data_IF_276358298120
#
_entry.id   IF_276358298120
#
_cell.length_a   1.000
_cell.length_b   1.000
_cell.length_c   1.000
_cell.angle_alpha   90.00
_cell.angle_beta   90.00
_cell.angle_gamma   90.00
#
_symmetry.space_group_name_H-M   'P 1'
#
loop_
_entity.id
_entity.type
_entity.pdbx_description
1 polymer ?
#
# COMPACT_ATOMS: atom_id res chain seq x y z
N UNK A 1 -6.59 -13.22 10.95
CA UNK A 1 -5.82 -14.18 10.82
C UNK A 1 -5.72 -14.07 8.95
N UNK A 2 -6.56 -14.50 8.39
CA UNK A 2 -6.85 -14.87 7.04
C UNK A 2 -6.23 -13.85 5.91
N UNK A 3 -6.15 -12.49 6.32
CA UNK A 3 -5.24 -11.90 5.63
C UNK A 3 -4.00 -11.57 5.80
N UNK A 4 -3.26 -12.69 7.10
CA UNK A 4 -1.91 -12.75 7.02
C UNK A 4 -1.47 -13.91 6.17
N UNK A 5 -2.69 -14.85 5.52
CA UNK A 5 -2.58 -16.00 5.03
C UNK A 5 -2.08 -15.36 3.10
N UNK A 6 -2.60 -14.30 2.83
CA UNK A 6 -2.34 -13.73 1.51
C UNK A 6 -0.69 -13.91 1.05
N UNK A 7 -0.74 -13.74 -0.04
CA UNK A 7 1.02 -14.12 -0.16
C UNK A 7 1.62 -12.42 -0.33
N UNK A 8 0.47 -12.04 -0.31
CA UNK A 8 1.20 -10.32 -0.06
C UNK A 8 1.37 -9.59 0.93
N UNK A 9 0.90 -10.82 1.99
CA UNK A 9 1.14 -10.30 3.50
C UNK A 9 2.82 -10.29 3.65
N UNK A 10 3.30 -11.64 3.06
CA UNK A 10 4.77 -12.15 3.01
C UNK A 10 5.63 -11.06 2.31
N UNK A 11 4.93 -10.67 0.99
CA UNK A 11 5.56 -9.92 0.10
C UNK A 11 6.20 -8.77 1.23
N UNK A 12 5.39 -7.96 1.38
CA UNK A 12 5.11 -6.89 1.91
C UNK A 12 5.58 -6.67 3.54
N UNK A 13 5.54 -7.41 3.97
CA UNK A 13 5.97 -7.72 5.42
C UNK A 13 7.48 -7.56 5.33
N UNK A 14 8.49 -8.52 4.23
CA UNK A 14 9.40 -9.12 3.62
C UNK A 14 10.01 -7.60 3.41
N UNK A 15 9.72 -6.85 2.68
CA UNK A 15 9.75 -5.37 2.03
C UNK A 15 10.21 -4.62 3.09
N UNK A 16 9.00 -4.51 4.03
CA UNK A 16 8.98 -3.16 5.04
C UNK A 16 10.19 -3.54 5.98
N UNK A 17 10.22 -5.14 6.53
CA UNK A 17 11.27 -5.18 7.11
C UNK A 17 12.75 -4.51 6.69
N UNK A 18 12.82 -5.15 5.30
CA UNK A 18 14.49 -4.78 4.03
C UNK A 18 14.43 -2.86 4.81
N UNK A 19 13.76 -2.26 4.55
CA UNK A 19 13.62 -0.88 4.31
C UNK A 19 13.51 -0.55 6.03
N UNK A 20 13.43 -1.01 6.90
CA UNK A 20 13.13 -0.54 8.38
C UNK A 20 12.10 0.38 8.62
N UNK A 21 11.01 0.32 8.34
CA UNK A 21 10.08 1.11 8.40
C UNK A 21 9.67 1.67 9.41
N UNK A 22 10.53 2.00 10.42
CA UNK A 22 9.91 2.16 11.99
C UNK A 22 8.56 3.30 12.20
N UNK A 23 8.17 4.05 10.96
CA UNK A 23 6.98 4.33 11.87
C UNK A 23 5.47 3.38 11.09
N UNK A 24 5.93 2.19 10.31
CA UNK A 24 4.82 1.21 10.19
C UNK A 24 4.43 0.78 11.90
N UNK A 25 3.04 0.44 11.63
CA UNK A 25 2.77 0.18 13.21
C UNK A 25 1.59 -0.99 12.44
N UNK A 26 1.50 -2.27 12.88
CA UNK A 26 0.16 -3.16 12.48
C UNK A 26 -0.09 -3.52 13.49
N UNK A 27 -1.74 -3.52 13.95
CA UNK A 27 -2.51 -3.75 14.80
C UNK A 27 -2.74 -5.36 13.81
N UNK A 28 -2.54 -7.22 14.58
CA UNK A 28 -2.94 -8.11 14.02
C UNK A 28 -4.22 -8.94 15.15
N UNK A 29 -5.30 -8.46 14.65
CA UNK A 29 -6.75 -9.12 15.37
C UNK A 29 -6.24 -10.61 14.86
N UNK A 30 -5.65 -11.57 15.97
CA UNK A 30 -5.55 -12.51 16.32
C UNK A 30 -6.91 -13.23 17.62
N UNK A 31 -7.77 -13.85 16.20
CA UNK A 31 -8.89 -14.10 16.48
C UNK A 31 -9.41 -15.73 16.57
N UNK A 32 -8.14 -16.08 15.80
CA UNK A 32 -8.07 -17.92 15.62
C UNK A 32 -9.11 -18.31 15.02
N UNK A 33 -9.78 -17.45 14.04
CA UNK A 33 -10.91 -17.71 13.04
C UNK A 33 -10.83 -17.15 11.78
N UNK A 34 -11.09 -17.95 11.08
CA UNK A 34 -11.34 -17.92 9.01
C UNK A 34 -12.71 -18.13 8.94
N UNK A 35 -13.34 -17.86 7.88
CA UNK A 35 -14.78 -18.13 7.44
C UNK A 35 -14.96 -19.75 7.35
N UNK A 36 -14.32 -20.37 6.85
CA UNK A 36 -14.38 -21.98 7.12
C UNK A 36 -14.15 -22.53 8.13
N UNK A 37 -13.45 -22.31 9.00
CA UNK A 37 -12.69 -22.66 10.55
C UNK A 37 -11.63 -22.14 11.30
N UNK A 38 -11.56 -22.46 12.11
CA UNK A 38 -10.44 -22.27 13.08
C UNK A 38 -8.96 -22.10 12.66
N UNK A 39 -8.42 -21.95 12.60
CA UNK A 39 -6.84 -21.20 12.60
C UNK A 39 -6.02 -22.55 12.54
N UNK A 40 -6.45 -23.25 13.89
CA UNK A 40 -5.80 -24.86 14.01
C UNK A 40 -6.05 -25.65 12.48
N UNK A 41 -6.63 -25.19 11.85
CA UNK A 41 -6.52 -26.28 10.89
C UNK A 41 -6.07 -25.85 9.31
N UNK A 42 -5.52 -24.79 9.37
CA UNK A 42 -5.21 -24.05 8.00
C UNK A 42 -3.92 -22.96 8.31
N UNK A 43 -3.55 -22.71 9.63
CA UNK A 43 -3.18 -21.86 9.51
C UNK A 43 -2.35 -21.76 11.66
N UNK A 44 -1.41 -23.06 10.96
CA UNK A 44 -0.49 -23.23 12.40
C UNK A 44 1.00 -22.94 12.98
N UNK A 45 1.47 -21.67 11.36
CA UNK A 45 2.62 -21.10 11.22
C UNK A 45 2.43 -20.36 12.97
N UNK A 46 4.18 -19.81 13.27
CA UNK A 46 4.04 -19.18 14.03
C UNK A 46 4.57 -17.72 13.17
N UNK A 47 3.42 -16.80 13.56
CA UNK A 47 2.95 -15.33 12.83
C UNK A 47 4.23 -14.29 13.77
N UNK A 48 4.71 -14.27 14.74
CA UNK A 48 5.59 -13.90 15.74
C UNK A 48 7.08 -14.20 15.10
N UNK A 49 7.61 -15.52 15.38
CA UNK A 49 8.42 -15.98 14.18
C UNK A 49 8.39 -15.43 13.27
N UNK A 50 7.63 -15.29 11.98
CA UNK A 50 7.64 -14.52 10.54
C UNK A 50 7.96 -13.24 10.71
N UNK A 51 7.35 -12.83 11.62
CA UNK A 51 7.72 -11.27 11.74
C UNK A 51 8.80 -10.95 12.02
N UNK A 52 9.56 -11.56 13.47
CA UNK A 52 10.69 -11.33 13.46
C UNK A 52 12.00 -11.57 12.58
N UNK A 53 11.63 -13.21 11.98
CA UNK A 53 12.53 -13.13 11.31
C UNK A 53 12.82 -12.18 9.95
N UNK A 54 11.45 -11.32 9.42
CA UNK A 54 11.59 -10.30 8.54
C UNK A 54 11.84 -9.39 9.23
N UNK A 55 12.44 -8.81 10.59
CA UNK A 55 13.04 -7.22 10.89
C UNK A 55 11.87 -6.59 11.45
N UNK A 56 11.19 -7.58 12.12
CA UNK A 56 10.25 -6.66 12.49
C UNK A 56 10.29 -6.72 14.31
N UNK A 57 9.55 -5.74 14.87
CA UNK A 57 9.46 -5.52 16.55
C UNK A 57 7.88 -6.24 16.40
N UNK A 58 8.49 -7.24 17.47
CA UNK A 58 6.80 -8.10 18.04
C UNK A 58 6.31 -8.00 18.79
N UNK A 59 5.37 -7.11 19.22
CA UNK A 59 4.36 -7.05 20.72
C UNK A 59 3.15 -7.93 20.65
N UNK A 60 2.93 -7.90 22.08
CA UNK A 60 1.79 -8.82 22.26
C UNK A 60 0.76 -7.74 23.42
N UNK A 61 -0.89 -7.48 23.12
CA UNK A 61 -1.89 -7.75 23.99
C UNK A 61 -2.44 -8.77 23.77
N UNK A 62 -2.59 -9.60 25.14
CA UNK A 62 -3.17 -10.74 26.22
C UNK A 62 -4.66 -10.53 25.56
N UNK A 63 -5.54 -9.29 26.28
CA UNK A 63 -6.53 -9.10 26.27
C UNK A 63 -6.71 -7.64 25.26
N UNK A 64 -7.43 -8.77 23.95
CA UNK A 64 -8.00 -7.28 22.86
C UNK A 64 -9.27 -6.47 23.32
N UNK A 65 -9.62 -6.25 24.55
CA UNK A 65 -10.31 -5.81 24.85
C UNK A 65 -10.16 -4.52 25.79
N UNK A 66 -8.55 -4.86 26.81
CA UNK A 66 -7.72 -4.08 27.20
C UNK A 66 -7.50 -2.76 26.28
N UNK A 67 -8.34 -1.39 26.64
CA UNK A 67 -7.76 0.05 26.10
C UNK A 67 -6.00 -0.04 26.59
N UNK A 68 -5.93 -0.06 27.53
CA UNK A 68 -5.21 0.40 28.35
C UNK A 68 -3.90 -0.71 27.57
N UNK A 69 -3.89 -1.98 27.76
CA UNK A 69 -2.57 -2.43 26.93
C UNK A 69 -1.94 -2.18 25.69
N UNK A 70 -3.46 -2.46 24.89
CA UNK A 70 -3.37 -2.05 23.28
C UNK A 70 -2.64 -0.47 23.35
N UNK A 71 -3.03 0.56 24.48
CA UNK A 71 -2.24 1.79 24.19
C UNK A 71 -0.54 1.69 24.72
N UNK A 72 -0.47 1.00 25.84
CA UNK A 72 0.79 0.36 26.21
C UNK A 72 1.77 0.00 24.87
N UNK A 73 1.25 -0.86 24.18
CA UNK A 73 1.80 -1.60 23.19
C UNK A 73 2.02 -0.65 22.02
N UNK A 74 1.00 0.43 21.92
CA UNK A 74 0.97 1.64 20.48
C UNK A 74 2.26 2.39 21.12
N UNK A 75 2.26 2.67 22.18
CA UNK A 75 3.32 3.61 22.79
C UNK A 75 4.93 3.28 22.75
N UNK A 76 4.84 1.96 23.15
CA UNK A 76 6.16 0.62 23.12
C UNK A 76 6.40 0.64 21.30
N UNK A 77 5.68 0.49 20.28
CA UNK A 77 6.12 0.56 18.92
C UNK A 77 6.19 1.94 18.51
N UNK A 78 5.80 2.97 19.12
CA UNK A 78 6.15 4.43 18.23
C UNK A 78 7.22 4.84 18.70
N UNK A 79 8.21 4.09 19.80
CA UNK A 79 9.27 4.63 20.55
C UNK A 79 10.25 3.81 19.51
N UNK A 80 9.83 2.90 18.99
CA UNK A 80 10.97 2.35 17.87
C UNK A 80 10.73 2.15 16.84
N UNK A 81 12.08 3.90 16.37
CA UNK A 81 11.87 4.33 14.62
C UNK A 81 12.65 3.07 13.66
N UNK A 82 13.70 2.11 14.17
CA UNK A 82 14.74 1.48 13.37
C UNK A 82 13.92 0.62 12.90
N UNK A 83 12.65 -0.37 13.01
CA UNK A 83 12.17 -1.22 12.89
C UNK A 83 10.16 -0.78 12.66
N UNK A 84 9.66 -1.90 11.41
CA UNK A 84 8.29 -1.55 11.51
C UNK A 84 7.68 -2.99 12.48
N UNK A 85 6.70 -2.15 13.08
CA UNK A 85 5.98 -2.88 14.61
C UNK A 85 4.70 -3.84 14.33
N UNK A 86 4.66 -5.29 14.77
CA UNK A 86 3.31 -5.92 14.44
C UNK A 86 2.81 -5.95 16.27
N UNK A 87 1.49 -5.64 16.10
CA UNK A 87 0.91 -5.71 17.50
C UNK A 87 0.09 -7.14 17.35
N UNK A 88 0.58 -8.11 17.90
CA UNK A 88 -0.65 -9.81 18.12
C UNK A 88 -1.35 -9.12 18.99
N UNK A 89 -2.96 -9.14 19.05
CA UNK A 89 -3.90 -8.74 19.68
C UNK A 89 -5.02 -10.10 19.90
N UNK A 90 -5.06 -10.59 21.11
CA UNK A 90 -5.86 -11.42 20.96
C UNK A 90 -7.16 -11.18 21.44
N UNK A 91 -8.19 -11.37 20.67
CA UNK A 91 -9.50 -11.38 20.90
C UNK A 91 -10.27 -12.65 20.15
N UNK A 92 -11.46 -12.33 20.78
CA UNK A 92 -12.88 -13.64 19.95
C UNK A 92 -13.26 -13.04 19.00
N UNK A 93 -13.83 -13.78 18.03
CA UNK A 93 -14.57 -13.13 17.07
C UNK A 93 -15.89 -13.55 18.23
N UNK A 94 -16.70 -12.32 17.72
CA UNK A 94 -17.98 -12.40 18.03
C UNK A 94 -18.61 -12.29 19.36
N UNK A 95 -17.41 -11.71 20.10
CA UNK A 95 -17.39 -11.75 21.76
C UNK A 95 -18.76 -10.59 21.98
N UNK A 96 -19.12 -11.35 22.97
CA UNK A 96 -21.01 -11.10 23.52
C UNK A 96 -22.01 -12.12 22.86
N UNK A 97 -22.06 -12.18 21.37
CA UNK A 97 -22.70 -12.92 20.84
C UNK A 97 -23.08 -14.01 20.90
N UNK A 98 -23.83 -14.97 20.71
CA UNK A 98 -24.35 -16.14 21.04
C UNK A 98 -22.96 -17.20 19.73
N UNK A 99 -22.96 -16.96 19.22
CA UNK A 99 -21.97 -16.95 17.96
C UNK A 99 -20.28 -16.83 18.21
N UNK A 100 -19.84 -16.49 19.57
CA UNK A 100 -19.03 -16.06 20.45
C UNK A 100 -17.60 -17.80 20.16
N UNK A 101 -16.64 -16.64 19.41
CA UNK A 101 -15.35 -17.81 19.06
C UNK A 101 -15.67 -18.86 18.25
N UNK A 102 -17.45 -18.79 17.51
CA UNK A 102 -17.12 -19.64 16.36
C UNK A 102 -17.26 -19.02 14.96
N UNK A 103 -16.92 -19.72 13.88
CA UNK A 103 -16.08 -18.80 12.59
C UNK A 103 -17.70 -18.81 11.48
N UNK A 104 -18.97 -19.47 12.34
CA UNK A 104 -20.32 -19.15 11.46
C UNK A 104 -20.90 -17.82 11.87
N UNK A 105 -19.99 -16.65 12.91
CA UNK A 105 -20.53 -15.54 12.41
C UNK A 105 -19.75 -14.95 11.49
N UNK A 106 -19.34 -15.60 10.39
CA UNK A 106 -19.38 -14.68 9.38
C UNK A 106 -19.94 -14.81 8.43
N UNK A 107 -20.84 -15.57 8.80
CA UNK A 107 -21.93 -16.06 7.54
C UNK A 107 -23.25 -16.28 8.34
N UNK A 108 -23.61 -16.17 9.58
CA UNK A 108 -24.43 -15.95 10.24
C UNK A 108 -25.22 -14.65 10.13
N UNK A 109 -26.44 -14.85 10.06
CA UNK A 109 -27.29 -12.97 10.41
C UNK A 109 -27.16 -13.52 12.13
N UNK A 110 -27.48 -12.19 12.60
CA UNK A 110 -27.44 -11.87 13.64
C UNK A 110 -28.89 -11.65 14.14
N UNK A 111 -29.66 -12.59 14.88
CA UNK A 111 -31.08 -12.35 15.41
C UNK A 111 -31.25 -10.84 15.89
N UNK A 112 -32.23 -10.44 15.73
CA UNK A 112 -32.91 -8.97 16.63
C UNK A 112 -32.45 -9.19 18.38
N UNK A 113 -32.95 -10.72 18.27
CA UNK A 113 -32.57 -11.27 19.71
C UNK A 113 -31.25 -11.22 20.60
N UNK A 114 -30.37 -11.35 19.56
CA UNK A 114 -29.15 -11.75 19.85
C UNK A 114 -28.55 -9.97 19.70
N UNK A 115 -28.75 -8.94 18.87
CA UNK A 115 -28.29 -8.03 18.87
C UNK A 115 -28.57 -7.57 20.28
N UNK A 116 -30.05 -7.34 20.39
CA UNK A 116 -30.59 -6.89 22.23
C UNK A 116 -29.64 -7.41 23.09
N UNK A 117 -29.26 -8.85 23.32
CA UNK A 117 -28.60 -9.21 24.20
C UNK A 117 -27.44 -8.57 24.18
N UNK A 118 -26.69 -8.37 22.63
CA UNK A 118 -24.79 -7.49 22.83
C UNK A 118 -25.09 -6.37 22.85
N UNK A 119 -25.86 -5.84 23.20
CA UNK A 119 -26.40 -4.34 23.56
C UNK A 119 -26.46 -4.52 25.12
N UNK A 120 -27.02 -4.97 25.32
CA UNK A 120 -27.22 -5.64 26.87
C UNK A 120 -25.75 -6.18 27.62
N UNK A 121 -25.48 -7.00 27.41
CA UNK A 121 -23.84 -7.31 27.75
C UNK A 121 -22.85 -6.02 27.66
N UNK A 122 -23.50 -5.00 26.73
CA UNK A 122 -22.09 -3.81 26.64
C UNK A 122 -22.73 -2.73 27.31
N UNK A 123 -23.82 -3.19 28.25
CA UNK A 123 -24.20 -2.07 28.76
C UNK A 123 -24.83 -0.71 27.91
N UNK A 124 -25.19 -0.81 26.64
CA UNK A 124 -25.81 -0.07 25.74
C UNK A 124 -27.35 0.11 25.69
N UNK A 125 -27.64 1.15 26.33
CA UNK A 125 -28.89 1.37 26.24
C UNK A 125 -29.49 2.49 25.02
N UNK A 126 -30.78 2.19 24.39
CA UNK A 126 -31.63 3.53 23.14
C UNK A 126 -31.74 2.81 22.00
N UNK A 127 -32.51 3.48 21.34
CA UNK A 127 -32.71 2.74 20.19
C UNK A 127 -31.76 2.87 18.99
N UNK A 128 -31.73 2.06 17.56
CA UNK A 128 -30.90 2.08 17.01
C UNK A 128 -30.44 3.37 16.04
N UNK A 129 -29.12 3.57 16.52
CA UNK A 129 -28.42 5.50 15.83
C UNK A 129 -28.99 5.99 17.02
N UNK A 130 -29.08 5.67 18.28
CA UNK A 130 -29.07 6.66 19.49
C UNK A 130 -27.57 6.72 19.32
N UNK A 131 -27.10 8.24 19.67
CA UNK A 131 -25.87 8.71 20.37
C UNK A 131 -25.91 9.07 21.58
N UNK A 132 -24.78 8.20 22.81
CA UNK A 132 -25.21 8.53 24.22
C UNK A 132 -24.51 10.12 24.18
N UNK A 133 -25.25 10.62 24.59
CA UNK A 133 -24.75 12.31 24.93
C UNK A 133 -23.93 12.30 25.45
N UNK A 134 -23.65 12.03 26.51
CA UNK A 134 -22.57 12.66 27.17
C UNK A 134 -20.80 12.13 26.56
N UNK A 135 -20.99 10.79 26.16
CA UNK A 135 -19.61 10.95 25.80
C UNK A 135 -19.52 11.02 24.10
N UNK A 136 -20.68 11.46 23.55
CA UNK A 136 -20.73 12.39 22.19
C UNK A 136 -19.99 13.89 22.50
N UNK A 137 -20.87 14.33 23.33
CA UNK A 137 -20.11 15.75 23.54
C UNK A 137 -18.89 15.76 24.24
N UNK A 138 -18.27 15.14 25.02
CA UNK A 138 -16.99 14.86 25.22
C UNK A 138 -15.90 14.10 24.42
N UNK A 139 -16.35 13.46 23.43
CA UNK A 139 -15.49 13.09 21.89
C UNK A 139 -15.42 14.34 21.07
N UNK A 140 -16.89 15.16 20.96
CA UNK A 140 -16.77 16.15 20.56
C UNK A 140 -16.00 17.47 20.42
N UNK A 141 -16.18 17.72 21.99
CA UNK A 141 -14.97 18.64 22.61
C UNK A 141 -14.04 18.43 22.76
N UNK A 142 -13.46 17.21 22.52
CA UNK A 142 -11.45 16.86 22.47
C UNK A 142 -11.49 16.97 21.04
N UNK A 143 -12.10 16.47 20.32
CA UNK A 143 -11.68 16.31 18.74
C UNK A 143 -12.11 17.58 18.39
N UNK A 144 -12.69 18.50 18.20
CA UNK A 144 -12.82 20.17 17.93
C UNK A 144 -11.80 20.90 18.42
N UNK A 145 -11.83 21.16 19.88
CA UNK A 145 -10.48 21.95 20.72
C UNK A 145 -9.23 21.52 20.00
N UNK A 146 -8.58 20.29 19.92
CA UNK A 146 -7.30 19.52 19.51
C UNK A 146 -7.58 19.68 18.59
N UNK A 147 -8.24 19.46 17.83
CA UNK A 147 -8.57 19.83 15.80
C UNK A 147 -8.11 20.80 15.37
N UNK A 148 -8.76 21.90 16.05
CA UNK A 148 -8.81 23.55 15.78
C UNK A 148 -7.19 23.67 16.33
N UNK A 149 -6.87 23.63 17.41
CA UNK A 149 -5.57 23.97 18.04
C UNK A 149 -4.26 23.29 17.26
N UNK A 150 -4.12 22.28 16.52
CA UNK A 150 -3.16 21.74 15.35
C UNK A 150 -3.62 22.08 14.07
N UNK A 151 -4.67 22.58 13.45
CA UNK A 151 -4.78 23.22 12.66
C UNK A 151 -4.51 24.57 12.41
N UNK A 152 -4.19 25.66 13.62
CA UNK A 152 -3.80 26.90 14.15
C UNK A 152 -2.10 26.48 13.63
N UNK A 153 -1.68 25.61 14.30
CA UNK A 153 -0.35 25.03 14.41
C UNK A 153 0.04 24.53 13.38
N UNK A 154 -0.44 24.30 12.61
CA UNK A 154 -0.07 23.55 10.93
C UNK A 154 -0.08 24.79 10.06
N UNK A 155 -0.96 25.91 10.10
CA UNK A 155 -1.07 27.23 8.92
C UNK A 155 -0.08 27.63 9.58
N UNK A 156 -0.16 27.92 10.92
CA UNK A 156 1.59 29.01 11.38
C UNK A 156 2.92 28.38 10.70
N UNK A 157 2.95 27.16 10.78
CA UNK A 157 4.09 26.12 10.23
C UNK A 157 4.39 26.53 8.88
N UNK A 158 3.27 26.11 8.22
CA UNK A 158 2.77 26.23 6.43
C UNK A 158 3.16 27.15 5.84
N UNK A 159 2.68 28.68 6.77
CA UNK A 159 2.86 30.06 6.36
C UNK A 159 4.46 30.54 6.31
N UNK A 160 4.73 30.25 7.26
CA UNK A 160 6.69 30.00 7.93
C UNK A 160 7.63 29.21 6.42
N UNK A 161 7.09 28.19 6.40
CA UNK A 161 7.33 27.17 5.44
C UNK A 161 7.52 28.04 3.95
N UNK A 162 5.84 28.22 3.65
CA UNK A 162 6.42 29.14 2.51
C UNK A 162 6.97 30.14 2.24
N UNK A 163 7.72 30.80 3.37
CA UNK A 163 8.35 32.30 3.53
C UNK A 163 9.72 31.79 3.15
N UNK A 164 10.78 30.51 3.73
CA UNK A 164 11.66 30.08 3.43
C UNK A 164 12.16 29.59 2.60
N UNK A 165 10.74 28.86 1.80
CA UNK A 165 10.93 27.79 0.42
C UNK A 165 10.86 28.47 -0.83
N UNK A 166 12.20 28.43 -2.02
CA UNK A 166 11.28 28.79 -3.43
C UNK A 166 10.31 28.63 -3.66
N UNK A 167 9.66 29.18 -5.01
CA UNK A 167 8.93 28.99 -5.70
C UNK A 167 8.39 27.21 -6.02
N UNK A 168 9.60 27.14 -6.59
CA UNK A 168 9.36 25.56 -7.04
C UNK A 168 8.93 24.33 -6.14
N UNK A 169 9.92 24.54 -4.81
CA UNK A 169 9.81 23.72 -3.48
C UNK A 169 8.29 23.72 -2.94
N UNK A 170 8.15 25.29 -3.02
CA UNK A 170 6.28 25.28 -2.46
C UNK A 170 5.21 24.69 -3.15
N UNK A 171 5.37 24.96 -4.97
CA UNK A 171 4.72 23.72 -5.88
C UNK A 171 4.84 22.64 -5.93
N UNK A 172 6.14 21.78 -5.41
CA UNK A 172 6.56 20.88 -5.24
C UNK A 172 5.29 20.08 -4.27
N UNK A 173 5.59 20.39 -2.98
CA UNK A 173 5.00 20.19 -1.81
C UNK A 173 3.35 20.42 -2.08
N UNK A 174 3.00 21.50 -2.20
CA UNK A 174 1.59 21.79 -2.69
C UNK A 174 0.82 20.40 -3.66
N UNK A 175 1.61 20.40 -4.66
CA UNK A 175 1.00 18.92 -5.68
C UNK A 175 1.20 17.62 -4.65
N UNK A 176 2.19 17.11 -4.09
CA UNK A 176 1.97 16.43 -2.45
C UNK A 176 0.47 16.24 -2.38
N UNK A 177 0.57 17.58 -1.47
CA UNK A 177 -0.78 18.32 -0.22
C UNK A 177 -2.30 17.91 -1.32
N UNK A 178 -1.83 18.26 -2.20
CA UNK A 178 -3.54 18.32 -3.55
C UNK A 178 -3.68 17.80 -4.35
N UNK A 179 -3.00 16.56 -3.99
CA UNK A 179 -2.70 15.55 -5.40
C UNK A 179 -2.89 16.04 -6.62
N UNK A 180 -1.94 17.19 -7.10
CA UNK A 180 -2.36 17.87 -7.96
C UNK A 180 -0.93 17.92 -9.06
N UNK A 181 -0.94 17.21 -10.36
CA UNK A 181 -0.16 17.08 -11.31
C UNK A 181 -0.03 18.39 -11.97
N UNK A 182 0.96 19.51 -11.59
CA UNK A 182 1.32 20.20 -12.11
C UNK A 182 2.53 20.55 -12.90
N UNK A 183 2.35 19.70 -14.14
CA UNK A 183 3.11 19.21 -15.19
C UNK A 183 2.51 19.33 -16.75
N UNK A 184 3.32 20.17 -17.35
CA UNK A 184 2.81 20.04 -18.66
C UNK A 184 4.07 19.79 -19.62
N UNK A 185 3.53 18.21 -20.52
CA UNK A 185 4.41 17.84 -21.07
C UNK A 185 4.50 18.04 -22.40
N UNK A 186 3.88 19.25 -22.56
CA UNK A 186 4.15 19.87 -24.06
C UNK A 186 5.30 20.93 -24.16
N UNK A 187 5.62 21.31 -22.82
CA UNK A 187 6.67 21.79 -22.58
C UNK A 187 8.22 20.76 -22.42
N UNK A 188 8.35 19.84 -22.44
CA UNK A 188 8.83 18.61 -22.61
C UNK A 188 10.18 18.09 -23.68
N UNK A 189 11.07 18.49 -23.63
CA UNK A 189 11.62 17.98 -25.23
C UNK A 189 12.31 16.81 -24.98
N UNK A 190 11.85 15.85 -25.86
CA UNK A 190 11.84 14.21 -25.43
C UNK A 190 12.83 14.16 -26.83
N UNK A 191 14.04 14.87 -27.58
CA UNK A 191 14.45 14.41 -28.16
C UNK A 191 14.76 13.53 -29.00
N UNK A 192 13.48 12.93 -30.05
CA UNK A 192 13.14 11.89 -30.40
C UNK A 192 14.09 11.67 -31.82
N UNK A 193 15.00 11.01 -32.22
CA UNK A 193 15.79 10.38 -33.24
C UNK A 193 15.15 9.83 -33.93
N UNK A 194 14.16 9.70 -34.89
CA UNK A 194 12.72 8.76 -35.27
C UNK A 194 13.59 7.54 -36.63
N UNK A 195 15.41 8.22 -36.66
CA UNK A 195 15.96 7.62 -37.64
C UNK A 195 17.21 6.58 -37.08
N UNK A 196 16.79 6.53 -35.52
CA UNK A 196 17.25 5.41 -35.04
C UNK A 196 16.97 4.45 -34.35
N UNK A 197 17.36 2.81 -34.78
CA UNK A 197 17.40 2.24 -34.38
C UNK A 197 17.30 1.42 -33.37
N UNK A 198 16.19 1.37 -32.26
CA UNK A 198 16.37 0.97 -30.84
C UNK A 198 14.89 -0.07 -30.94
N UNK A 199 15.25 -0.85 -30.14
CA UNK A 199 14.08 -1.43 -29.20
C UNK A 199 13.13 -0.68 -28.63
N UNK A 200 11.62 -0.71 -28.38
CA UNK A 200 11.17 -0.03 -27.67
C UNK A 200 11.12 -0.01 -26.03
N UNK A 201 11.67 -1.14 -25.47
CA UNK A 201 12.40 -1.06 -23.81
C UNK A 201 13.01 0.61 -23.83
N UNK A 202 14.33 0.51 -24.68
CA UNK A 202 15.31 1.32 -24.99
C UNK A 202 14.09 2.60 -25.13
N UNK A 203 13.96 2.42 -26.32
CA UNK A 203 13.37 4.43 -26.48
C UNK A 203 12.12 4.86 -25.16
N UNK A 204 11.14 3.52 -24.48
CA UNK A 204 11.09 4.00 -23.03
C UNK A 204 11.70 4.53 -22.23
N UNK A 205 12.88 3.54 -21.64
CA UNK A 205 13.99 3.71 -20.91
C UNK A 205 14.50 5.30 -21.42
N UNK A 206 14.39 6.02 -22.30
CA UNK A 206 14.94 7.65 -22.68
C UNK A 206 13.96 8.31 -22.33
N UNK A 207 12.86 8.06 -22.60
CA UNK A 207 11.35 8.78 -22.37
C UNK A 207 11.12 8.87 -20.84
N UNK A 208 11.22 7.83 -20.48
CA UNK A 208 11.14 7.76 -18.65
C UNK A 208 12.20 8.42 -17.86
N UNK A 209 13.73 8.83 -18.35
CA UNK A 209 14.68 9.49 -17.56
C UNK A 209 14.31 11.03 -18.12
N UNK A 210 13.82 11.28 -19.36
CA UNK A 210 13.61 12.59 -19.29
C UNK A 210 12.51 13.07 -18.51
N UNK A 211 10.78 12.13 -18.27
CA UNK A 211 10.14 12.70 -17.46
C UNK A 211 10.43 12.82 -15.34
N UNK A 212 11.68 11.63 -15.54
CA UNK A 212 12.13 12.23 -14.34
C UNK A 212 12.63 12.78 -13.86
N UNK A 213 13.54 13.61 -15.03
CA UNK A 213 14.32 14.97 -14.87
C UNK A 213 13.44 16.29 -14.96
N UNK A 214 11.90 15.99 -15.27
CA UNK A 214 11.05 17.40 -14.86
C UNK A 214 10.31 16.81 -14.17
N UNK A 215 9.31 15.73 -13.48
CA UNK A 215 8.53 15.39 -12.64
C UNK A 215 9.12 14.99 -11.74
N UNK A 216 8.93 16.13 -10.41
CA UNK A 216 10.01 15.55 -9.41
C UNK A 216 9.23 14.05 -8.49
N UNK A 217 8.20 14.22 -8.57
CA UNK A 217 7.26 12.98 -7.88
C UNK A 217 6.97 11.82 -8.60
N UNK A 218 7.96 11.83 -9.75
CA UNK A 218 7.98 10.61 -10.38
C UNK A 218 9.19 9.04 -10.05
N UNK A 219 8.39 8.55 -9.80
CA UNK A 219 9.20 7.46 -8.64
C UNK A 219 8.48 5.65 -8.99
N UNK A 220 9.43 4.90 -8.92
CA UNK A 220 9.06 3.33 -9.34
C UNK A 220 10.23 2.65 -8.88
N UNK A 221 9.52 1.37 -9.61
CA UNK A 221 10.31 0.32 -9.85
C UNK A 221 10.18 -1.31 -10.27
N UNK A 222 11.00 -2.10 -10.09
CA UNK A 222 11.28 -3.41 -10.72
C UNK A 222 10.96 -4.36 -9.58
N UNK A 223 10.30 -5.65 -10.29
CA UNK A 223 10.37 -6.71 -9.84
C UNK A 223 11.43 -7.65 -10.29
N UNK A 224 12.50 -7.21 -9.55
CA UNK A 224 13.73 -7.98 -9.74
C UNK A 224 13.94 -7.95 -11.73
N UNK A 225 13.63 -6.93 -12.16
CA UNK A 225 13.74 -7.00 -13.86
C UNK A 225 14.46 -5.88 -14.04
N UNK A 226 14.65 -5.17 -13.73
CA UNK A 226 15.66 -3.78 -13.73
C UNK A 226 16.46 -3.75 -15.52
N UNK A 227 17.13 -4.50 -15.12
CA UNK A 227 18.30 -4.88 -16.10
C UNK A 227 17.84 -5.14 -17.52
N UNK A 228 16.80 -5.62 -17.73
CA UNK A 228 16.15 -6.72 -18.83
C UNK A 228 14.95 -5.65 -18.97
N UNK A 229 13.85 -4.78 -18.16
CA UNK A 229 12.96 -3.76 -18.89
C UNK A 229 13.42 -2.28 -19.04
N UNK A 230 14.68 -2.71 -18.66
CA UNK A 230 15.63 -0.65 -18.61
C UNK A 230 14.13 0.18 -18.02
N UNK A 231 13.58 -0.62 -17.19
CA UNK A 231 12.83 0.72 -16.30
C UNK A 231 13.30 1.25 -14.96
N UNK A 232 14.38 2.04 -15.38
CA UNK A 232 15.37 2.53 -14.05
C UNK A 232 15.74 3.98 -14.67
N UNK A 233 15.69 4.56 -13.29
CA UNK A 233 16.06 6.14 -13.80
C UNK A 233 17.44 6.47 -13.29
N UNK A 234 18.45 6.50 -14.52
CA UNK A 234 19.29 6.64 -14.73
C UNK A 234 19.81 7.65 -13.35
N UNK A 235 20.85 7.98 -13.06
CA UNK A 235 21.51 8.20 -12.16
C UNK A 235 20.58 9.21 -11.21
N UNK A 236 19.77 8.53 -10.73
CA UNK A 236 19.36 8.74 -9.85
C UNK A 236 19.35 7.41 -8.78
N UNK A 237 19.28 8.05 -7.20
CA UNK A 237 19.54 6.73 -6.41
C UNK A 237 18.40 5.62 -6.30
N UNK A 238 19.19 4.98 -5.43
CA UNK A 238 17.85 3.56 -5.15
C UNK A 238 17.28 4.20 -3.31
N UNK A 239 16.02 3.71 -3.55
CA UNK A 239 15.81 3.52 -2.07
C UNK A 239 16.03 2.74 -1.02
N UNK A 240 16.26 3.30 -0.31
CA UNK A 240 17.01 2.17 1.02
C UNK A 240 16.89 2.54 2.02
N UNK A 241 16.87 1.97 3.26
CA UNK A 241 17.06 2.17 4.72
C UNK A 241 17.52 3.15 5.45
N UNK A 242 18.51 3.68 4.24
CA UNK A 242 19.58 4.89 4.96
C UNK A 242 19.31 5.74 3.71
N UNK A 243 18.41 5.47 2.69
CA UNK A 243 18.20 6.52 1.35
C UNK A 243 16.80 6.30 1.51
N UNK A 244 15.84 7.51 1.81
CA UNK A 244 14.57 7.20 1.07
C UNK A 244 14.21 8.65 -0.04
N UNK A 245 15.49 9.09 -0.27
CA UNK A 245 15.33 10.41 -1.33
C UNK A 245 15.48 9.64 -2.49
N UNK A 246 16.02 8.46 -2.73
CA UNK A 246 16.16 7.58 -4.02
C UNK A 246 14.66 7.71 -4.68
N UNK A 247 14.76 7.56 -5.76
CA UNK A 247 13.65 7.13 -7.11
C UNK A 247 13.49 6.31 -7.63
N UNK A 248 14.68 5.01 -7.35
CA UNK A 248 14.22 3.44 -7.62
C UNK A 248 13.85 2.62 -6.42
N UNK A 249 12.64 1.87 -6.93
CA UNK A 249 13.07 1.06 -5.43
C UNK A 249 13.07 -0.56 -6.22
N UNK A 250 13.64 -1.20 -5.69
CA UNK A 250 14.30 -2.26 -5.64
C UNK A 250 13.10 -3.23 -5.13
N UNK A 251 12.58 -3.95 -5.82
CA UNK A 251 11.32 -4.66 -5.04
C UNK A 251 11.76 -6.07 -4.54
N UNK A 252 12.50 -6.74 -5.17
CA UNK A 252 12.63 -7.70 -5.45
C UNK A 252 12.02 -8.84 -6.18
N UNK A 253 11.69 -10.26 -6.34
CA UNK A 253 10.61 -11.25 -6.62
C UNK A 253 9.42 -10.87 -5.90
N UNK A 254 8.35 -10.04 -6.01
CA UNK A 254 7.46 -9.33 -5.20
C UNK A 254 6.75 -8.86 -6.20
N UNK A 255 5.72 -8.98 -7.35
CA UNK A 255 4.92 -8.57 -8.15
C UNK A 255 3.46 -7.52 -7.65
N UNK A 256 2.63 -8.61 -6.72
CA UNK A 256 2.08 -7.86 -5.83
C UNK A 256 2.13 -7.27 -5.26
N UNK A 257 3.25 -7.17 -3.76
CA UNK A 257 3.57 -5.96 -3.45
C UNK A 257 3.92 -5.01 -4.25
N UNK A 258 4.69 -5.32 -5.53
CA UNK A 258 5.01 -3.92 -6.15
C UNK A 258 4.01 -2.93 -6.54
N UNK A 259 2.98 -3.79 -7.20
CA UNK A 259 1.82 -2.64 -7.49
C UNK A 259 1.20 -2.32 -6.90
N UNK A 260 0.88 -3.10 -5.42
CA UNK A 260 0.80 -2.82 -4.20
C UNK A 260 1.26 -1.29 -3.60
N UNK A 261 1.96 -0.68 -3.37
CA UNK A 261 2.88 -0.24 -2.58
C UNK A 261 3.04 0.92 -4.06
N UNK A 262 3.23 0.49 -4.84
CA UNK A 262 2.41 1.76 -6.10
C UNK A 262 1.27 2.48 -6.22
N UNK A 263 0.25 1.47 -5.57
CA UNK A 263 -1.01 2.21 -5.61
C UNK A 263 -0.72 3.30 -4.33
N UNK A 264 -0.21 2.46 -2.99
CA UNK A 264 0.03 3.57 -1.93
C UNK A 264 0.77 4.98 -2.58
N UNK A 265 1.74 4.49 -3.10
CA UNK A 265 2.84 5.97 -3.53
C UNK A 265 1.39 6.97 -3.90
N UNK A 266 1.03 6.52 -5.21
CA UNK A 266 -0.27 7.42 -6.10
C UNK A 266 -0.86 8.02 -5.12
N UNK A 267 -1.88 6.67 -4.11
CA UNK A 267 -2.28 7.94 -2.61
C UNK A 267 -1.75 9.07 -1.64
N UNK A 268 -0.58 8.65 -2.15
CA UNK A 268 0.59 10.01 -1.56
C UNK A 268 0.83 10.97 -2.31
N UNK A 269 0.27 11.16 -3.40
CA UNK A 269 0.77 12.35 -4.40
C UNK A 269 1.65 12.02 -5.06
N UNK A 270 2.23 10.87 -5.41
CA UNK A 270 3.41 10.60 -6.23
C UNK A 270 3.10 9.99 -7.53
N UNK A 271 4.10 10.04 -8.57
CA UNK A 271 3.09 9.55 -9.93
C UNK A 271 3.92 7.84 -10.07
N UNK A 272 3.80 7.12 -9.48
CA UNK A 272 4.47 6.16 -9.68
C UNK A 272 4.56 5.01 -10.54
N UNK A 273 5.31 4.28 -10.97
CA UNK A 273 5.56 3.16 -12.25
C UNK A 273 5.35 1.66 -11.44
N UNK A 274 5.89 0.86 -12.07
CA UNK A 274 5.76 -0.89 -11.34
C UNK A 274 5.94 -1.64 -12.92
N UNK A 275 6.98 -2.09 -13.18
CA UNK A 275 7.67 -2.83 -14.23
C UNK A 275 7.76 -4.14 -13.44
N UNK A 276 7.70 -4.97 -14.84
CA UNK A 276 8.06 -6.50 -15.02
C UNK A 276 8.04 -6.84 -16.37
N UNK A 277 8.20 -8.45 -16.43
CA UNK A 277 7.85 -9.06 -17.49
C UNK A 277 5.95 -9.50 -17.51
N UNK A 278 5.90 -8.99 -19.07
CA UNK A 278 4.21 -9.07 -19.47
C UNK A 278 3.60 -10.37 -18.57
N UNK A 279 4.31 -11.70 -19.19
CA UNK A 279 4.24 -12.86 -18.45
C UNK A 279 3.56 -12.88 -16.72
N UNK A 280 4.66 -12.08 -16.17
CA UNK A 280 4.18 -11.77 -14.85
C UNK A 280 2.96 -10.96 -14.30
N UNK A 281 2.44 -9.63 -15.32
CA UNK A 281 1.34 -9.36 -14.34
C UNK A 281 0.40 -10.33 -14.24
N UNK A 282 0.57 -11.36 -14.41
CA UNK A 282 -0.64 -12.11 -13.71
C UNK A 282 -0.45 -12.46 -12.21
N UNK A 283 0.69 -11.90 -11.41
CA UNK A 283 1.00 -12.23 -10.22
C UNK A 283 0.84 -10.54 -9.45
N UNK A 284 1.10 -10.01 -10.49
CA UNK A 284 0.70 -7.91 -10.10
C UNK A 284 -1.31 -7.81 -10.32
N UNK A 285 -1.86 -8.76 -11.20
CA UNK A 285 -3.27 -8.83 -11.53
C UNK A 285 -3.74 -7.86 -10.58
N UNK A 286 -3.76 -8.66 -9.29
CA UNK A 286 -4.76 -8.02 -8.01
C UNK A 286 -4.59 -6.57 -8.01
N UNK A 287 -3.61 -6.02 -7.88
CA UNK A 287 -2.77 -4.56 -7.15
C UNK A 287 -3.51 -3.54 -8.73
N UNK A 288 -2.94 -4.28 -9.78
CA UNK A 288 -3.32 -3.67 -10.93
C UNK A 288 -4.91 -2.82 -10.97
N UNK A 289 -5.68 -4.28 -11.02
CA UNK A 289 -7.51 -4.24 -10.38
C UNK A 289 -7.47 -3.08 -9.45
N UNK A 290 -6.68 -3.50 -8.57
CA UNK A 290 -7.35 -2.26 -6.99
C UNK A 290 -6.83 -0.78 -7.86
N UNK A 291 -5.63 -0.74 -8.64
CA UNK A 291 -5.63 0.86 -8.99
C UNK A 291 -6.45 1.36 -9.71
N UNK A 292 -6.92 0.67 -11.04
CA UNK A 292 -7.69 0.74 -11.83
C UNK A 292 -9.61 1.29 -11.51
N UNK A 293 -9.68 0.34 -9.84
CA UNK A 293 -10.90 0.32 -9.13
C UNK A 293 -11.29 1.70 -8.65
N UNK A 294 -10.33 2.10 -8.46
CA UNK A 294 -9.32 3.75 -7.57
C UNK A 294 -9.38 4.25 -8.39
N UNK A 295 -9.58 4.33 -9.61
CA UNK A 295 -8.76 5.16 -10.29
C UNK A 295 -7.49 6.09 -9.85
N UNK A 296 -6.35 5.03 -9.77
CA UNK A 296 -5.21 5.96 -9.14
C UNK A 296 -4.18 5.91 -10.76
N UNK A 297 -3.29 7.09 -10.69
CA UNK A 297 -2.15 7.04 -11.69
C UNK A 297 -1.22 6.42 -11.55
N UNK A 298 -1.41 4.85 -11.58
CA UNK A 298 0.21 4.39 -11.88
C UNK A 298 0.46 4.22 -13.36
N UNK A 299 2.09 3.81 -13.45
CA UNK A 299 1.89 3.54 -14.95
C UNK A 299 2.13 1.96 -14.63
N UNK A 300 1.69 1.08 -14.88
CA UNK A 300 2.39 -0.44 -15.44
C UNK A 300 3.06 -0.33 -16.54
N UNK A 301 4.61 -0.71 -16.83
CA UNK A 301 5.66 -0.97 -17.88
C UNK A 301 5.78 -2.30 -18.37
N UNK A 302 5.14 -3.53 -18.63
CA UNK A 302 5.52 -4.45 -19.28
C UNK A 302 6.66 -4.42 -20.23
N UNK A 303 7.37 -5.45 -20.18
CA UNK A 303 7.81 -5.64 -21.38
C UNK A 303 7.75 -7.15 -21.81
N UNK A 304 8.47 -8.00 -22.69
CA UNK A 304 8.83 -9.29 -23.14
C UNK A 304 7.01 -9.81 -23.67
N UNK A 305 6.88 -9.02 -24.22
CA UNK A 305 5.21 -9.05 -24.41
C UNK A 305 4.68 -9.80 -26.06
N UNK A 306 5.53 -10.57 -26.07
CA UNK A 306 5.47 -11.59 -27.20
C UNK A 306 5.99 -12.95 -26.84
N UNK A 307 4.95 -14.27 -27.69
CA UNK A 307 5.17 -15.55 -27.54
C UNK A 307 6.86 -15.77 -28.32
N UNK A 308 7.45 -14.75 -29.24
CA UNK A 308 8.85 -15.19 -29.97
C UNK A 308 9.69 -14.13 -29.34
N UNK A 309 9.73 -13.59 -27.82
CA UNK A 309 10.81 -13.65 -26.87
C UNK A 309 11.03 -14.16 -26.14
N UNK A 310 12.12 -15.69 -26.42
CA UNK A 310 11.58 -16.71 -25.80
C UNK A 310 12.86 -17.66 -25.81
N UNK A 311 14.31 -16.98 -25.36
CA UNK A 311 15.54 -17.82 -25.02
C UNK A 311 14.61 -18.86 -23.55
N UNK A 312 13.84 -17.36 -23.04
CA UNK A 312 13.23 -18.24 -21.62
C UNK A 312 12.65 -19.44 -20.97
N UNK A 313 11.60 -19.57 -22.49
CA UNK A 313 10.79 -20.42 -22.31
C UNK A 313 9.41 -20.18 -22.22
N UNK A 314 8.52 -21.37 -22.20
CA UNK A 314 6.80 -21.06 -22.02
C UNK A 314 6.90 -19.90 -20.39
N UNK A 315 6.99 -19.94 -19.57
CA UNK A 315 6.92 -19.48 -18.57
C UNK A 315 6.82 -18.16 -18.50
N UNK A 316 7.54 -17.21 -19.88
CA UNK A 316 8.04 -15.91 -19.99
C UNK A 316 7.71 -15.78 -21.42
N UNK A 317 6.86 -16.28 -21.78
CA UNK A 317 5.82 -16.07 -23.13
C UNK A 317 4.21 -15.92 -22.68
N UNK A 318 4.02 -14.73 -22.97
CA UNK A 318 2.74 -14.20 -22.73
C UNK A 318 1.63 -14.24 -23.85
N UNK A 319 0.53 -14.50 -23.57
CA UNK A 319 -0.68 -15.70 -24.65
C UNK A 319 -1.80 -14.37 -24.25
N UNK A 320 -2.34 -14.75 -23.05
CA UNK A 320 -3.97 -14.10 -22.77
C UNK A 320 -3.53 -13.07 -21.74
N UNK A 321 -2.33 -12.62 -21.37
CA UNK A 321 -2.08 -11.28 -20.50
C UNK A 321 -2.93 -10.31 -20.93
N UNK A 322 -2.27 -9.72 -22.32
CA UNK A 322 -2.88 -8.50 -23.20
C UNK A 322 -4.45 -8.64 -22.83
N UNK A 323 -5.04 -9.61 -23.91
CA UNK A 323 -6.82 -10.07 -23.37
C UNK A 323 -7.01 -9.54 -22.03
N UNK A 324 -6.28 -10.22 -20.92
CA UNK A 324 -7.08 -9.80 -19.53
C UNK A 324 -6.76 -8.42 -18.65
N UNK A 325 -5.86 -8.14 -19.44
CA UNK A 325 -5.61 -6.49 -18.72
C UNK A 325 -6.72 -5.37 -19.55
N UNK A 326 -6.88 -5.41 -21.18
CA UNK A 326 -7.58 -4.94 -21.29
C UNK A 326 -9.67 -5.51 -21.56
N UNK A 327 -9.55 -6.37 -20.31
CA UNK A 327 -10.74 -6.88 -20.06
C UNK A 327 -11.38 -5.80 -18.96
N UNK A 328 -10.30 -5.53 -17.90
CA UNK A 328 -10.32 -4.56 -16.99
C UNK A 328 -10.95 -3.25 -16.72
N UNK A 329 -12.28 -3.19 -16.70
CA UNK A 329 -12.39 -1.78 -16.66
C UNK A 329 -11.39 -0.59 -15.73
N UNK A 330 -11.58 0.86 -16.34
CA UNK A 330 -10.73 1.76 -15.90
C UNK A 330 -9.31 1.63 -16.49
N UNK A 331 -8.63 0.59 -16.87
CA UNK A 331 -7.19 0.31 -17.27
C UNK A 331 -7.41 0.78 -18.44
N UNK A 332 -6.17 1.10 -18.56
CA UNK A 332 -5.75 1.87 -20.46
C UNK A 332 -5.00 1.13 -20.90
N UNK A 333 -5.00 0.66 -21.79
CA UNK A 333 -3.81 -0.52 -21.93
C UNK A 333 -3.18 0.01 -23.48
N UNK A 334 -1.91 0.74 -23.51
CA UNK A 334 -1.22 1.44 -24.74
C UNK A 334 -0.33 -0.18 -25.36
N UNK A 335 0.17 -0.14 -26.22
CA UNK A 335 0.73 -1.34 -27.01
C UNK A 335 1.74 -0.47 -28.57
N UNK A 336 2.52 0.43 -27.52
CA UNK A 336 3.29 1.03 -29.12
C UNK A 336 3.87 0.17 -29.99
N UNK A 337 3.89 0.24 -31.39
CA UNK A 337 4.55 -0.38 -32.51
C UNK A 337 5.92 0.02 -32.74
N UNK A 338 6.17 1.39 -32.37
CA UNK A 338 7.19 1.83 -32.66
C UNK A 338 7.61 3.52 -31.93
N UNK A 339 8.57 4.07 -32.05
CA UNK A 339 9.39 5.08 -31.59
C UNK A 339 8.28 5.67 -31.22
#
# INVERSE_FOLDING_TARGET
DGDLMEGISYEAASFAGNLKLGKLIVLYDSNKSTRDSNTNKTFTESVSSRFASAGWQVLYVKKGTSITEINKAIIKAKKNQNMPSIIIVNTVIGEGSKLEGNSSIYSGELTKDDYEQIKRGLGVEGLPFTLLKEPAENIRNQVVNRGTSLNDEWDKIYSEYKKEMNSNEVLEFESLIYNSINFDLTKVDFDINYEQKETLRESNSKVMNIISNSIWNFVGGNADTSSSTLAYLNGKEDISYSNFKGKNILYGVRENACGAISNGLALSGFLPFASTFMAFSDYMKPSIRMSAFMNLPVTYIFTHDSITNSFDGPTHQPVEQLASLRAMPNLYVYRPADI
#
